data_IF_111895526773
#
_entry.id   IF_111895526773
#
_cell.length_a   1.000
_cell.length_b   1.000
_cell.length_c   1.000
_cell.angle_alpha   90.00
_cell.angle_beta   90.00
_cell.angle_gamma   90.00
#
_symmetry.space_group_name_H-M   'P 1'
#
loop_
_entity.id
_entity.type
_entity.pdbx_description
1 polymer ?
#
# COMPACT_ATOMS: atom_id res chain seq x y z
N UNK A 1 -5.44 7.67 -0.51
CA UNK A 1 -5.64 6.11 -0.81
C UNK A 1 -6.56 5.31 -1.42
N UNK A 2 -6.23 4.44 -2.50
CA UNK A 2 -6.88 3.77 -3.46
C UNK A 2 -7.17 2.53 -3.05
N UNK A 3 -8.31 1.83 -2.78
CA UNK A 3 -8.59 0.87 -2.29
C UNK A 3 -8.87 -0.57 -3.82
N UNK A 4 -9.13 0.20 -4.91
CA UNK A 4 -9.70 -0.13 -5.76
C UNK A 4 -8.89 -0.13 -7.32
N UNK A 5 -8.92 -0.85 -7.66
CA UNK A 5 -7.84 -1.21 -8.65
C UNK A 5 -9.02 -1.46 -10.07
N UNK A 6 -8.16 -0.77 -11.53
CA UNK A 6 -8.87 -1.45 -12.59
C UNK A 6 -8.63 -3.07 -12.82
N UNK A 7 -9.52 -3.83 -12.91
CA UNK A 7 -9.67 -5.00 -13.35
C UNK A 7 -8.71 -5.28 -14.63
N UNK A 8 -7.72 -5.69 -14.70
CA UNK A 8 -6.80 -5.77 -16.16
C UNK A 8 -6.84 -7.17 -16.20
N UNK A 9 -7.10 -7.92 -15.27
CA UNK A 9 -7.38 -9.91 -15.75
C UNK A 9 -9.24 -9.91 -16.47
N UNK A 10 -9.95 -8.91 -16.44
CA UNK A 10 -10.71 -8.87 -17.29
C UNK A 10 -10.75 -9.19 -18.53
N UNK A 11 -12.41 -9.41 -19.41
CA UNK A 11 -12.74 -9.55 -20.35
C UNK A 11 -12.02 -8.40 -22.08
N UNK A 12 -11.45 -7.45 -21.19
CA UNK A 12 -10.97 -6.20 -22.21
C UNK A 12 -9.72 -5.68 -21.67
N UNK A 13 -9.35 -4.95 -22.98
CA UNK A 13 -8.40 -4.42 -22.77
C UNK A 13 -8.13 -2.51 -22.62
N UNK A 14 -8.02 -2.25 -22.02
CA UNK A 14 -6.66 -2.57 -20.96
C UNK A 14 -7.04 -3.17 -19.59
N UNK A 15 -8.23 -2.73 -19.67
CA UNK A 15 -9.77 -3.25 -18.11
C UNK A 15 -11.22 -3.56 -18.91
N UNK A 16 -11.63 -4.38 -17.95
CA UNK A 16 -13.03 -4.34 -17.97
C UNK A 16 -13.82 -3.18 -17.15
N UNK A 17 -15.21 -3.45 -16.97
CA UNK A 17 -16.15 -2.38 -16.01
C UNK A 17 -15.89 -2.79 -14.69
N UNK A 18 -15.10 -4.11 -14.24
CA UNK A 18 -14.96 -4.75 -12.98
C UNK A 18 -13.69 -3.57 -12.17
N UNK A 19 -13.60 -3.57 -10.90
CA UNK A 19 -12.84 -3.30 -9.69
C UNK A 19 -12.64 -4.46 -9.21
N UNK A 20 -11.12 -4.26 -8.46
CA UNK A 20 -10.62 -5.12 -7.87
C UNK A 20 -10.31 -4.69 -6.59
N UNK A 21 -11.49 -4.58 -5.63
CA UNK A 21 -11.18 -3.93 -4.69
C UNK A 21 -10.84 -4.89 -3.29
N UNK A 22 -9.40 -4.15 -2.52
CA UNK A 22 -8.57 -4.89 -1.89
C UNK A 22 -8.23 -3.69 -0.63
N UNK A 23 -8.45 -4.74 0.64
CA UNK A 23 -7.79 -4.08 1.84
C UNK A 23 -6.61 -3.23 2.10
N UNK A 24 -6.93 -2.08 2.83
CA UNK A 24 -5.29 -1.56 3.13
C UNK A 24 -5.40 -1.67 4.90
N UNK A 25 -4.18 -2.50 5.03
CA UNK A 25 -3.88 -2.22 6.67
C UNK A 25 -2.97 -1.58 7.15
N UNK A 26 -3.33 -0.29 7.55
CA UNK A 26 -2.48 0.19 8.20
C UNK A 26 -2.17 0.17 9.69
N UNK A 27 -0.90 -0.29 10.31
CA UNK A 27 -0.93 -0.82 11.77
C UNK A 27 -0.47 0.64 12.38
N UNK A 28 -0.21 0.66 14.13
CA UNK A 28 -0.20 2.02 14.89
C UNK A 28 1.00 2.36 14.62
N UNK A 29 0.97 3.84 15.06
CA UNK A 29 2.15 4.42 14.99
C UNK A 29 2.99 5.02 13.48
N UNK A 30 2.02 4.72 12.17
CA UNK A 30 2.63 4.95 11.17
C UNK A 30 2.20 6.41 11.02
N UNK A 31 3.57 7.08 9.90
CA UNK A 31 3.19 7.99 9.78
C UNK A 31 3.40 8.38 7.93
N UNK A 32 2.78 8.89 7.39
CA UNK A 32 2.97 9.23 6.17
C UNK A 32 2.82 10.52 5.15
N UNK A 33 3.78 10.49 4.85
CA UNK A 33 4.33 11.73 3.81
C UNK A 33 2.80 12.25 3.32
N UNK A 34 3.20 13.76 2.46
CA UNK A 34 1.80 14.08 1.61
C UNK A 34 1.63 13.41 0.42
N UNK A 35 0.81 13.26 -0.11
CA UNK A 35 0.02 12.36 -1.17
C UNK A 35 0.83 11.19 -1.92
N UNK A 36 1.01 10.48 0.15
CA UNK A 36 1.50 9.04 -0.39
C UNK A 36 0.28 8.54 -1.17
N UNK A 37 0.17 7.44 -1.98
CA UNK A 37 -0.72 6.82 -2.42
C UNK A 37 -0.45 5.29 -2.35
N UNK A 38 -1.41 4.89 -1.56
CA UNK A 38 -1.47 3.52 -1.32
C UNK A 38 -2.17 2.87 -1.86
N UNK A 39 -1.54 1.41 -2.73
CA UNK A 39 -2.82 0.62 -3.28
C UNK A 39 -3.23 -0.46 -2.54
N UNK A 40 -4.73 -0.92 -3.15
CA UNK A 40 -4.75 -2.30 -2.07
C UNK A 40 -4.35 -3.60 -2.05
N UNK A 41 -4.52 -3.85 -1.14
CA UNK A 41 -3.39 -5.33 -0.90
C UNK A 41 -2.55 -4.76 0.12
N UNK A 42 -1.77 -3.82 0.02
CA UNK A 42 -0.68 -3.64 1.20
C UNK A 42 -1.15 -3.54 2.46
N UNK A 43 -0.07 -3.81 3.38
CA UNK A 43 0.37 -3.50 4.76
C UNK A 43 1.29 -2.69 5.24
N UNK A 44 1.16 -1.87 5.90
CA UNK A 44 2.33 -0.97 6.59
C UNK A 44 2.51 -1.29 8.06
N UNK A 45 3.56 -2.10 8.05
CA UNK A 45 4.14 -2.57 9.83
C UNK A 45 3.87 -1.43 10.77
N UNK A 46 3.71 -1.25 11.90
CA UNK A 46 3.98 -0.66 13.03
C UNK A 46 4.58 0.10 13.08
N UNK A 47 4.65 1.28 13.95
CA UNK A 47 6.21 2.62 13.58
C UNK A 47 6.77 2.75 12.09
N UNK A 48 6.40 2.03 10.70
CA UNK A 48 7.02 2.58 9.76
C UNK A 48 6.26 4.13 9.57
N UNK A 49 7.82 4.55 8.47
CA UNK A 49 7.79 6.21 7.96
C UNK A 49 7.63 5.95 6.14
N UNK A 50 6.72 6.80 5.98
CA UNK A 50 6.62 6.50 4.56
C UNK A 50 6.93 8.49 4.03
N UNK A 51 7.73 8.56 4.41
CA UNK A 51 8.22 10.02 4.26
C UNK A 51 8.22 10.91 2.62
N UNK A 52 8.56 9.52 1.76
CA UNK A 52 8.65 10.43 0.35
C UNK A 52 7.15 11.09 -0.08
N UNK A 53 7.01 12.17 -0.09
CA UNK A 53 5.58 13.26 -0.35
C UNK A 53 5.50 12.84 -2.37
N UNK A 54 4.44 11.83 -2.50
CA UNK A 54 3.99 11.68 -4.01
C UNK A 54 4.12 10.76 -4.29
N UNK A 55 4.96 9.57 -3.19
CA UNK A 55 5.34 8.19 -3.49
C UNK A 55 4.15 7.49 -3.31
N UNK A 56 4.30 5.80 -4.31
CA UNK A 56 3.20 5.07 -4.55
C UNK A 56 3.81 4.02 -4.19
N UNK A 57 2.93 3.87 -2.94
CA UNK A 57 3.01 2.18 -2.37
C UNK A 57 2.17 1.04 -2.54
N UNK A 58 3.22 -0.24 -3.44
CA UNK A 58 2.60 -1.08 -4.39
C UNK A 58 3.52 -2.10 -3.84
N UNK A 59 3.98 -2.49 -2.28
CA UNK A 59 4.23 -3.93 -1.96
C UNK A 59 4.39 -3.42 -0.41
N UNK A 60 3.53 -4.66 0.63
CA UNK A 60 3.70 -4.40 2.18
C UNK A 60 4.98 -4.04 2.71
N UNK A 61 4.90 -3.07 3.74
CA UNK A 61 6.28 -2.85 4.56
C UNK A 61 6.35 -3.26 5.54
N UNK A 62 6.89 -4.44 6.05
CA UNK A 62 6.88 -4.97 7.73
C UNK A 62 7.40 -3.92 8.51
N UNK A 63 7.40 -4.07 9.44
CA UNK A 63 7.93 -3.60 10.86
C UNK A 63 9.37 -4.24 10.65
N UNK A 64 10.29 -3.75 10.75
CA UNK A 64 11.66 -4.24 10.72
C UNK A 64 12.39 -3.71 12.00
N UNK A 65 11.75 -4.54 13.05
CA UNK A 65 12.67 -4.69 14.72
C UNK A 65 14.07 -4.94 14.35
N UNK A 66 14.69 -3.46 14.84
CA UNK A 66 16.27 -3.54 14.56
C UNK A 66 16.66 -4.78 15.65
N UNK A 67 16.83 -5.54 15.11
CA UNK A 67 17.47 -6.61 15.62
C UNK A 67 19.19 -6.62 15.82
N UNK A 68 19.67 -5.54 16.57
CA UNK A 68 21.44 -5.47 16.91
C UNK A 68 21.88 -6.58 17.39
N UNK A 69 23.16 -6.41 16.50
CA UNK A 69 23.84 -7.77 17.15
C UNK A 69 24.02 -8.04 18.40
N UNK A 70 23.83 -8.96 18.90
CA UNK A 70 24.69 -9.55 20.50
C UNK A 70 25.64 -10.17 19.83
#
# INVERSE_FOLDING_TARGET
MITDNHNFEGKKIPHDESYIVQNVTIHDNVWLGHGVIILGGVTIGEGEIIQASGSVVVKSIQHMKFQGAS
#
